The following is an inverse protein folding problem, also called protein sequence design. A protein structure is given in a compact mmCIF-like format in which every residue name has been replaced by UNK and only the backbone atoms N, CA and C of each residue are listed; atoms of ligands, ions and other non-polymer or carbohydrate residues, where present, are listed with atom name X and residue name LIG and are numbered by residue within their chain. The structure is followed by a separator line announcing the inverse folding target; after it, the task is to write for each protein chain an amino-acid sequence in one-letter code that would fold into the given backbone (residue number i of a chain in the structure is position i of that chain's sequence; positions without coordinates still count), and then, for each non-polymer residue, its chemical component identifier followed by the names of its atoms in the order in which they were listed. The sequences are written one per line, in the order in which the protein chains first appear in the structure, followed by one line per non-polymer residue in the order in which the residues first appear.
data_IF_205056590143
#
_entry.id   IF_205056590143
#
_cell.length_a   1.000
_cell.length_b   1.000
_cell.length_c   1.000
_cell.angle_alpha   90.00
_cell.angle_beta   90.00
_cell.angle_gamma   90.00
#
_symmetry.space_group_name_H-M   'P 1'
#
loop_
_entity.id
_entity.type
_entity.pdbx_description
1 polymer ?
#
# COMPACT_ATOMS: atom_id res chain seq x y z
N UNK A 1 1.45 8.02 -3.91
CA UNK A 1 0.29 7.45 -4.28
C UNK A 1 -0.44 7.92 -2.49
N UNK A 2 0.09 7.60 -1.84
CA UNK A 2 -1.58 7.95 -0.92
C UNK A 2 -0.55 9.86 0.01
N UNK A 3 0.69 9.47 0.12
CA UNK A 3 0.99 10.79 0.54
C UNK A 3 0.87 12.03 -0.36
N UNK A 4 0.98 11.70 -1.77
CA UNK A 4 0.20 13.22 -2.50
C UNK A 4 -0.82 13.08 -3.07
N UNK A 5 -1.30 11.96 -2.40
CA UNK A 5 -3.19 12.16 -2.52
C UNK A 5 -3.97 13.18 -0.77
N UNK A 6 -2.67 13.12 -0.23
CA UNK A 6 -3.26 14.15 1.38
C UNK A 6 -2.67 15.41 0.79
N UNK A 7 -1.81 15.36 0.16
CA UNK A 7 -1.42 16.83 -0.76
C UNK A 7 -2.08 17.41 -1.37
N UNK A 8 -2.76 16.85 -2.48
CA UNK A 8 -3.56 16.77 -3.41
C UNK A 8 -5.03 17.11 -3.51
N UNK A 9 -5.66 17.18 -2.04
CA UNK A 9 -6.28 16.69 -1.42
C UNK A 9 -7.63 15.80 -2.51
N UNK A 10 -6.97 14.90 -2.82
CA UNK A 10 -7.38 13.16 -3.51
C UNK A 10 -7.67 12.34 -2.56
N UNK A 11 -9.02 11.74 -2.96
CA UNK A 11 -9.27 10.78 -2.08
C UNK A 11 -8.39 9.56 -2.81
N UNK A 12 -8.09 8.64 -2.08
CA UNK A 12 -7.27 6.86 -2.79
C UNK A 12 -7.76 6.28 -2.09
N UNK A 13 -7.36 5.13 -3.13
CA UNK A 13 -8.62 3.91 -3.67
C UNK A 13 -7.55 2.78 -3.27
N UNK A 14 -6.86 2.00 -2.33
CA UNK A 14 -5.65 0.95 -2.58
C UNK A 14 -6.09 0.18 -2.45
N UNK A 15 -5.98 -0.35 -3.85
CA UNK A 15 -7.11 -1.81 -4.48
C UNK A 15 -5.59 -3.08 -4.30
N UNK A 16 -5.57 -4.02 -4.22
CA UNK A 16 -4.90 -5.27 -4.62
C UNK A 16 -4.55 -5.83 -5.65
N UNK A 17 -3.08 -5.57 -6.61
CA UNK A 17 -2.69 -5.26 -7.49
C UNK A 17 -3.19 -7.20 -8.35
N UNK A 18 -3.64 -7.97 -7.52
CA UNK A 18 -4.29 -9.19 -8.02
C UNK A 18 -5.90 -9.08 -8.15
N UNK A 19 -6.44 -8.04 -7.95
CA UNK A 19 -8.03 -7.64 -8.12
C UNK A 19 -7.84 -7.51 -9.80
N UNK A 20 -8.94 -8.37 -10.60
CA UNK A 20 -9.30 -8.07 -11.82
C UNK A 20 -10.74 -8.35 -11.84
N UNK A 21 -10.91 -7.94 -13.50
CA UNK A 21 -12.41 -8.41 -13.53
C UNK A 21 -13.19 -7.68 -13.22
N UNK A 22 -14.72 -8.42 -12.97
CA UNK A 22 -15.91 -7.31 -12.72
C UNK A 22 -15.57 -6.59 -11.14
N UNK A 23 -14.82 -7.71 -10.33
CA UNK A 23 -14.70 -6.97 -8.93
C UNK A 23 -13.72 -5.59 -9.14
N UNK A 24 -12.69 -5.62 -9.67
CA UNK A 24 -11.86 -4.67 -10.19
C UNK A 24 -12.76 -3.33 -10.59
N UNK A 25 -13.38 -3.15 -11.87
CA UNK A 25 -14.46 -2.53 -12.56
C UNK A 25 -15.59 -2.18 -11.21
N UNK A 26 -15.83 -2.66 -10.34
CA UNK A 26 -16.79 -2.57 -9.38
C UNK A 26 -16.17 -1.62 -8.52
N UNK A 27 -15.22 -1.67 -8.09
CA UNK A 27 -14.33 -0.93 -6.95
C UNK A 27 -14.09 0.25 -7.96
N UNK A 28 -13.16 0.57 -8.99
CA UNK A 28 -12.74 1.58 -9.47
C UNK A 28 -14.54 2.30 -10.20
N UNK A 29 -15.89 2.06 -10.15
CA UNK A 29 -16.51 2.67 -10.45
C UNK A 29 -17.47 2.60 -9.17
N UNK A 30 -17.48 2.30 -8.66
CA UNK A 30 -18.36 2.20 -7.24
C UNK A 30 -17.51 3.82 -6.49
N UNK A 31 -16.08 3.81 -6.31
CA UNK A 31 -15.48 4.29 -5.46
C UNK A 31 -15.69 5.97 -6.05
N UNK A 32 -15.73 5.86 -7.64
CA UNK A 32 -15.58 6.58 -8.67
C UNK A 32 -14.22 7.52 -9.10
N UNK A 33 -13.26 6.62 -8.84
CA UNK A 33 -12.19 6.88 -9.78
C UNK A 33 -11.64 7.29 -10.94
N UNK A 34 -11.63 8.71 -11.16
CA UNK A 34 -11.21 9.36 -12.21
C UNK A 34 -9.25 8.83 -12.74
N UNK A 35 -8.26 8.08 -12.00
CA UNK A 35 -7.94 7.52 -12.55
C UNK A 35 -7.21 6.51 -11.61
N UNK A 36 -5.96 5.93 -12.10
CA UNK A 36 -5.19 4.73 -11.70
C UNK A 36 -3.69 5.09 -11.76
N UNK A 37 -2.60 4.94 -10.63
CA UNK A 37 -2.02 4.76 -10.18
C UNK A 37 -1.43 3.21 -10.57
N UNK A 38 -0.54 2.54 -11.37
CA UNK A 38 -0.05 0.97 -11.00
C UNK A 38 0.99 0.41 -11.46
N UNK A 39 1.42 -0.46 -11.18
CA UNK A 39 2.44 -0.76 -11.88
C UNK A 39 2.66 -1.83 -13.33
N UNK A 40 3.25 -1.83 -14.39
CA UNK A 40 3.56 -3.05 -15.35
C UNK A 40 2.95 -4.19 -15.37
N UNK A 41 3.05 -4.82 -14.40
CA UNK A 41 2.51 -5.99 -13.90
C UNK A 41 0.72 -5.95 -13.79
N UNK A 42 0.43 -5.08 -13.49
CA UNK A 42 -1.14 -5.04 -12.99
C UNK A 42 -1.95 -4.02 -14.01
N UNK A 43 -0.98 -3.34 -14.44
CA UNK A 43 -1.77 -2.30 -15.64
C UNK A 43 -2.77 -2.65 -16.42
N UNK A 44 -2.95 -4.04 -17.14
CA UNK A 44 -3.62 -4.80 -18.27
C UNK A 44 -4.86 -5.25 -17.78
N UNK A 45 -5.01 -5.70 -16.53
CA UNK A 45 -6.35 -5.66 -15.91
C UNK A 45 -6.64 -4.37 -15.53
N UNK A 46 -6.56 -3.36 -15.05
CA UNK A 46 -6.96 -1.89 -15.22
C UNK A 46 -7.72 -1.46 -16.82
N UNK A 47 -6.77 -2.08 -17.60
CA UNK A 47 -6.96 -1.82 -19.36
C UNK A 47 -8.20 -2.79 -19.74
N UNK A 48 -7.99 -3.59 -19.28
CA UNK A 48 -9.48 -5.18 -20.11
C UNK A 48 -10.94 -4.83 -19.21
N UNK A 49 -10.79 -3.57 -18.42
CA UNK A 49 -12.27 -3.46 -17.50
C UNK A 49 -12.39 -1.52 -17.62
N UNK A 50 -11.96 -0.67 -18.99
CA UNK A 50 -11.61 0.67 -18.79
C UNK A 50 -13.37 0.74 -19.41
N UNK A 51 -13.33 -0.15 -20.62
CA UNK A 51 -14.83 0.05 -21.27
C UNK A 51 -16.19 -0.02 -20.03
N UNK A 52 -15.88 -0.48 -18.99
CA UNK A 52 -16.92 -0.66 -17.80
C UNK A 52 -16.56 0.36 -16.86
N UNK A 53 -15.66 1.97 -17.05
CA UNK A 53 -15.51 2.43 -16.08
C UNK A 53 -15.04 4.02 -16.67
N UNK A 54 -16.38 4.52 -17.46
CA UNK A 54 -16.52 5.60 -17.88
C UNK A 54 -15.80 6.56 -17.19
N UNK A 55 -16.27 6.70 -16.05
CA UNK A 55 -15.18 8.37 -15.15
C UNK A 55 -13.69 7.91 -15.17
N UNK A 56 -12.98 6.79 -15.87
CA UNK A 56 -11.28 6.63 -15.63
C UNK A 56 -10.61 7.29 -17.00
N UNK A 57 -10.21 8.62 -16.09
CA UNK A 57 -9.63 9.70 -17.19
C UNK A 57 -8.43 9.48 -17.45
N UNK A 58 -7.36 9.11 -16.81
CA UNK A 58 -6.21 8.67 -16.48
C UNK A 58 -5.69 7.42 -15.95
N UNK A 59 -4.30 6.57 -17.29
CA UNK A 59 -3.99 5.62 -16.20
C UNK A 59 -2.08 5.67 -16.19
N UNK A 60 -1.64 5.99 -14.97
CA UNK A 60 -0.37 6.07 -14.50
C UNK A 60 0.12 4.69 -14.28
N UNK A 61 1.25 4.50 -15.25
CA UNK A 61 2.05 2.97 -14.91
C UNK A 61 3.46 3.33 -14.64
N UNK A 62 4.08 2.29 -13.66
CA UNK A 62 5.02 2.73 -13.10
C UNK A 62 5.74 1.47 -13.71
N UNK A 63 7.24 1.30 -14.48
CA UNK A 63 7.51 0.62 -14.99
C UNK A 63 8.63 -0.07 -13.80
N UNK A 64 8.71 -1.37 -13.75
CA UNK A 64 9.09 -1.79 -12.65
C UNK A 64 10.42 -2.84 -13.12
N UNK A 65 10.12 -3.43 -14.23
CA UNK A 65 10.85 -4.25 -14.62
C UNK A 65 10.71 -6.18 -14.67
N UNK A 66 9.66 -6.37 -13.47
CA UNK A 66 9.65 -7.72 -12.55
C UNK A 66 8.87 -8.56 -13.52
N UNK A 67 8.91 -9.57 -12.72
CA UNK A 67 8.23 -10.97 -13.47
C UNK A 67 6.83 -10.47 -13.54
N UNK A 68 6.04 -10.57 -15.06
CA UNK A 68 5.13 -10.42 -15.25
C UNK A 68 4.80 -8.76 -15.68
N UNK A 69 5.77 -8.16 -15.72
CA UNK A 69 6.05 -7.05 -16.56
C UNK A 69 5.43 -6.73 -17.99
N UNK A 70 4.50 -5.75 -18.42
CA UNK A 70 4.16 -5.83 -19.74
C UNK A 70 5.17 -4.41 -20.84
N UNK A 71 5.56 -4.89 -21.82
CA UNK A 71 5.94 -3.41 -22.26
C UNK A 71 4.32 -2.35 -22.26
N UNK A 72 5.46 -0.97 -21.98
CA UNK A 72 3.82 0.32 -22.51
C UNK A 72 3.52 0.19 -23.20
N UNK A 73 3.96 0.03 -24.86
CA UNK A 73 3.49 -0.12 -26.26
C UNK A 73 2.12 -1.19 -26.28
N UNK A 74 1.91 -2.16 -25.41
CA UNK A 74 1.37 -3.06 -25.07
C UNK A 74 0.33 -2.89 -24.28
N UNK A 75 0.27 -1.72 -23.91
CA UNK A 75 -1.38 -0.99 -22.94
C UNK A 75 -1.73 0.08 -23.18
N UNK A 76 -1.69 0.05 -24.46
CA UNK A 76 -2.29 1.08 -25.06
C UNK A 76 -2.20 3.03 -24.82
N UNK A 77 -3.22 3.70 -24.52
CA UNK A 77 -3.32 4.95 -24.34
C UNK A 77 -2.85 5.10 -22.39
N UNK A 78 -2.20 4.98 -22.17
CA UNK A 78 -1.38 5.36 -20.39
C UNK A 78 -0.51 6.02 -20.57
N UNK A 79 -0.04 6.76 -19.46
CA UNK A 79 1.14 7.25 -19.06
C UNK A 79 2.40 6.91 -18.38
N UNK A 80 3.69 7.43 -18.32
CA UNK A 80 4.57 6.75 -17.87
C UNK A 80 4.74 7.63 -16.41
N UNK A 81 4.86 7.06 -15.18
CA UNK A 81 5.38 7.46 -14.25
C UNK A 81 6.71 7.70 -14.39
N UNK A 82 7.39 6.72 -14.68
CA UNK A 82 8.70 6.77 -14.64
C UNK A 82 9.31 8.22 -15.25
N UNK A 83 8.24 8.69 -16.33
CA UNK A 83 8.80 10.29 -17.38
C UNK A 83 8.24 11.15 -16.61
N UNK A 84 6.98 10.83 -15.78
CA UNK A 84 6.85 11.99 -14.82
C UNK A 84 7.41 12.09 -13.59
N UNK A 85 7.87 11.21 -13.10
CA UNK A 85 9.09 11.49 -11.64
C UNK A 85 10.77 11.67 -12.57
N UNK A 86 11.23 11.50 -13.61
CA UNK A 86 12.15 12.08 -13.94
C UNK A 86 12.04 13.49 -14.39
N UNK A 87 10.85 14.20 -14.90
CA UNK A 87 10.45 15.99 -14.61
C UNK A 87 10.78 16.53 -13.76
N UNK A 88 11.06 17.77 -13.69
CA UNK A 88 11.38 18.45 -12.81
C UNK A 88 9.94 18.63 -12.64
N UNK A 89 9.32 19.05 -11.51
CA UNK A 89 8.05 20.03 -11.39
C UNK A 89 8.26 20.62 -9.51
N UNK A 90 7.94 21.98 -9.95
CA UNK A 90 7.87 22.82 -8.79
C UNK A 90 7.15 22.46 -7.69
N UNK A 91 7.70 22.38 -6.43
CA UNK A 91 6.64 22.60 -5.63
C UNK A 91 5.09 22.59 -5.13
N UNK A 92 4.15 21.98 -4.51
CA UNK A 92 2.83 22.29 -4.81
C UNK A 92 1.91 22.74 -3.35
N UNK A 93 1.95 23.85 -3.09
CA UNK A 93 1.36 24.04 -1.93
C UNK A 93 -0.07 23.14 -1.32
N UNK A 94 0.24 22.49 -0.37
CA UNK A 94 -0.66 21.83 -0.04
C UNK A 94 -2.24 22.37 -0.08
N UNK A 95 -3.29 20.99 -0.89
CA UNK A 95 -4.53 21.33 -0.94
C UNK A 95 -5.45 22.04 0.07
N UNK A 96 -6.10 22.89 0.15
CA UNK A 96 -6.85 23.63 1.40
C UNK A 96 -7.87 22.44 2.02
N UNK A 97 -7.66 21.47 2.92
CA UNK A 97 -8.89 20.89 3.27
C UNK A 97 -8.79 20.35 4.87
N UNK A 98 -9.95 20.13 5.15
CA UNK A 98 -10.69 19.80 6.71
C UNK A 98 -10.31 17.98 7.45
N UNK A 99 -10.55 18.40 8.62
CA UNK A 99 -9.74 16.94 9.07
C UNK A 99 -11.34 15.89 8.71
N UNK A 100 -11.89 16.48 8.24
CA UNK A 100 -13.36 15.14 8.48
C UNK A 100 -13.49 15.34 6.61
N UNK A 101 -12.50 15.93 6.19
CA UNK A 101 -12.32 15.10 4.77
C UNK A 101 -12.07 14.15 4.03
N UNK A 102 -13.03 13.27 3.57
CA UNK A 102 -12.47 12.25 2.93
C UNK A 102 -10.89 11.68 2.39
N UNK A 103 -10.16 11.05 2.76
CA UNK A 103 -8.64 11.13 2.33
C UNK A 103 -9.12 9.01 1.58
N UNK A 104 -9.44 8.70 2.37
CA UNK A 104 -8.93 7.05 1.84
C UNK A 104 -10.75 6.30 1.50
N UNK A 105 -10.43 5.58 0.57
CA UNK A 105 -11.67 4.06 0.68
C UNK A 105 -11.20 2.83 0.94
N UNK A 106 -11.00 2.51 1.87
CA UNK A 106 -10.73 0.71 1.93
C UNK A 106 -11.85 -0.25 1.50
N UNK A 107 -11.55 -1.18 0.89
CA UNK A 107 -12.25 -2.28 0.40
C UNK A 107 -12.64 -3.53 0.94
N UNK A 108 -13.24 -3.72 1.67
CA UNK A 108 -13.88 -5.15 2.35
C UNK A 108 -14.21 -6.25 2.09
N UNK A 109 -13.88 -7.23 2.13
CA UNK A 109 -14.73 -8.32 1.44
C UNK A 109 -15.49 -8.52 1.94
N UNK A 110 -16.91 -7.90 1.95
CA UNK A 110 -18.20 -8.61 3.13
C UNK A 110 -18.59 -9.75 2.65
N UNK A 111 -19.15 -10.55 3.51
CA UNK A 111 -19.63 -12.40 3.72
C UNK A 111 -20.63 -12.23 2.80
N UNK A 112 -21.32 -11.58 1.72
CA UNK A 112 -22.33 -11.81 1.06
C UNK A 112 -22.70 -10.40 0.49
N UNK A 113 -22.19 -10.69 -0.84
CA UNK A 113 -22.59 -9.52 -1.69
C UNK A 113 -20.92 -8.78 -2.01
N UNK A 114 -20.94 -8.18 -3.10
CA UNK A 114 -20.28 -7.19 -3.57
C UNK A 114 -19.42 -5.75 -2.29
N UNK A 115 -17.98 -5.81 -3.20
CA UNK A 115 -17.17 -5.46 -1.43
C UNK A 115 -17.81 -4.22 -1.50
N UNK A 116 -17.32 -3.79 0.40
CA UNK A 116 -17.79 -2.52 1.03
C UNK A 116 -17.02 -1.71 1.06
N UNK A 117 -16.93 -0.28 0.34
CA UNK A 117 -16.02 0.89 0.76
C UNK A 117 -16.17 1.55 1.92
N UNK A 118 -15.31 1.25 2.86
CA UNK A 118 -15.20 1.80 3.99
C UNK A 118 -14.55 3.81 3.78
N UNK A 119 -15.22 4.84 3.78
CA UNK A 119 -14.57 5.87 3.65
C UNK A 119 -13.86 6.00 4.99
N UNK A 120 -12.61 6.71 4.82
CA UNK A 120 -11.83 7.55 5.90
C UNK A 120 -11.53 8.82 5.85
N UNK A 121 -11.57 9.17 6.80
CA UNK A 121 -11.57 11.08 6.67
C UNK A 121 -9.95 11.40 7.18
N UNK A 122 -9.36 12.03 6.55
CA UNK A 122 -8.19 12.77 7.06
C UNK A 122 -7.74 12.33 8.68
N UNK A 123 -8.63 13.06 9.08
CA UNK A 123 -8.22 12.96 10.98
C UNK A 123 -8.35 11.02 11.32
N UNK A 124 -8.86 10.21 11.09
CA UNK A 124 -9.14 8.84 11.49
C UNK A 124 -7.15 8.47 10.47
N UNK A 125 -7.29 8.61 9.03
CA UNK A 125 -5.74 8.28 8.45
C UNK A 125 -4.72 8.45 9.23
N UNK A 126 -4.75 10.49 9.73
CA UNK A 126 -3.82 10.46 10.45
C UNK A 126 -3.35 10.03 11.95
N UNK A 127 -4.58 9.93 12.71
CA UNK A 127 -4.50 9.70 13.88
C UNK A 127 -4.16 8.00 14.02
N UNK A 128 -4.20 7.39 12.56
CA UNK A 128 -3.53 5.91 12.63
C UNK A 128 -1.80 5.87 12.88
N UNK A 129 -1.35 6.97 12.62
CA UNK A 129 0.07 7.12 13.19
C UNK A 129 -0.20 7.15 14.64
N UNK A 130 -0.65 7.81 16.05
CA UNK A 130 -0.86 7.31 17.03
C UNK A 130 -0.66 5.93 17.71
N UNK A 131 -1.02 4.64 16.75
CA UNK A 131 -1.25 3.29 16.95
C UNK A 131 0.26 2.99 17.44
N UNK A 132 1.33 3.48 17.06
CA UNK A 132 2.38 2.99 17.57
C UNK A 132 2.76 3.21 18.99
N UNK A 133 1.87 3.82 19.66
CA UNK A 133 2.08 4.35 21.49
C UNK A 133 1.53 3.58 21.79
N UNK A 134 0.29 2.60 20.84
CA UNK A 134 -0.33 1.89 21.61
C UNK A 134 0.07 0.17 21.63
N UNK A 135 1.27 -0.27 19.98
CA UNK A 135 1.60 -0.85 20.22
C UNK A 135 3.36 -0.94 21.01
N UNK A 136 3.16 -0.12 21.78
CA UNK A 136 4.85 0.35 22.75
C UNK A 136 5.62 0.51 22.14
N UNK A 137 5.85 1.48 20.78
CA UNK A 137 6.81 2.03 19.63
C UNK A 137 7.78 2.84 20.79
N UNK A 138 8.77 2.71 20.70
CA UNK A 138 10.01 3.70 21.00
C UNK A 138 10.80 5.15 20.32
N UNK A 139 11.32 5.40 20.61
CA UNK A 139 11.92 6.67 19.58
C UNK A 139 13.44 5.91 18.82
N UNK A 140 13.84 4.93 18.77
CA UNK A 140 14.32 3.63 17.85
C UNK A 140 13.96 2.29 17.17
N UNK A 141 12.07 3.11 17.30
CA UNK A 141 11.59 2.05 16.28
C UNK A 141 12.05 1.70 14.83
N UNK A 142 12.20 0.46 14.27
CA UNK A 142 12.21 0.15 12.71
C UNK A 142 11.24 -1.06 12.45
N UNK A 143 10.00 -0.59 12.38
CA UNK A 143 8.86 -1.54 12.03
C UNK A 143 9.21 -1.75 10.72
N UNK A 144 8.98 -3.28 10.60
CA UNK A 144 8.91 -3.94 9.22
C UNK A 144 7.71 -4.75 8.90
N UNK A 145 7.80 -4.70 7.67
CA UNK A 145 6.38 -4.70 6.82
C UNK A 145 6.35 -5.16 5.66
N UNK A 146 6.22 -7.09 5.02
CA UNK A 146 5.47 -7.07 3.89
C UNK A 146 4.15 -7.47 3.38
N UNK A 147 3.48 -6.89 4.73
CA UNK A 147 1.95 -6.92 3.91
C UNK A 147 1.36 -5.60 3.34
N UNK A 148 0.05 -6.32 2.47
CA UNK A 148 -0.54 -5.30 1.47
C UNK A 148 -0.20 -3.94 2.17
N UNK A 149 -0.52 -2.59 1.72
CA UNK A 149 -0.82 -1.50 2.32
C UNK A 149 -2.43 -1.52 1.87
N UNK A 150 -2.62 -2.08 0.76
CA UNK A 150 -4.72 -2.58 0.96
C UNK A 150 -5.42 -1.94 1.50
N UNK A 151 -4.57 -3.13 3.23
CA UNK A 151 -5.42 -2.93 4.19
C UNK A 151 -4.96 -2.22 4.82
N UNK A 152 -5.54 -1.83 6.37
CA UNK A 152 -5.35 -0.62 7.75
C UNK A 152 -4.11 -1.48 8.16
N UNK A 153 -3.96 -2.83 8.03
CA UNK A 153 -2.95 -3.06 8.86
C UNK A 153 -1.27 -2.62 8.59
N UNK A 154 -0.81 -2.76 7.12
CA UNK A 154 0.33 -2.36 7.38
C UNK A 154 0.69 -0.56 7.56
N UNK A 155 -0.49 0.08 6.64
CA UNK A 155 -0.80 1.53 7.64
C UNK A 155 -0.48 1.78 8.91
N UNK A 156 -1.34 0.97 9.55
CA UNK A 156 -1.34 1.22 11.28
C UNK A 156 -0.15 0.72 11.62
N UNK A 157 0.51 -0.06 11.69
CA UNK A 157 1.77 -0.61 12.10
C UNK A 157 3.24 -0.28 11.75
N UNK A 158 2.99 0.30 10.18
CA UNK A 158 4.46 0.74 10.21
C UNK A 158 4.34 2.51 9.02
N UNK A 159 3.55 1.98 8.20
CA UNK A 159 3.61 3.62 7.15
C UNK A 159 3.52 4.81 8.24
N UNK A 160 1.74 4.38 8.69
CA UNK A 160 1.33 6.18 9.71
C UNK A 160 2.19 6.56 10.54
N UNK A 161 2.50 5.35 11.22
CA UNK A 161 3.67 5.60 12.75
C UNK A 161 5.25 6.05 11.82
N UNK A 162 5.67 5.63 11.08
CA UNK A 162 6.87 6.35 10.63
C UNK A 162 6.87 7.74 10.39
N UNK A 163 5.77 7.63 9.26
CA UNK A 163 5.77 9.40 9.19
C UNK A 163 5.05 9.97 9.85
N UNK A 164 4.75 10.03 10.89
CA UNK A 164 4.31 10.65 12.18
C UNK A 164 5.56 10.92 13.28
N UNK A 165 6.03 9.79 13.13
CA UNK A 165 7.28 9.92 14.58
C UNK A 165 8.68 9.90 13.53
N UNK A 166 9.00 9.96 12.73
CA UNK A 166 9.76 9.92 11.94
C UNK A 166 10.79 8.37 12.21
N UNK A 167 10.02 7.31 12.48
CA UNK A 167 10.98 5.96 12.39
C UNK A 167 11.36 5.32 10.89
N UNK A 168 12.82 4.73 10.65
CA UNK A 168 13.04 4.48 9.93
C UNK A 168 12.11 2.65 9.55
N UNK A 169 11.72 2.66 8.97
CA UNK A 169 10.37 1.66 8.54
C UNK A 169 11.12 0.89 6.99
N UNK A 170 11.20 0.00 7.37
CA UNK A 170 11.12 -1.56 6.38
C UNK A 170 10.12 -1.97 5.71
N UNK A 171 9.98 -1.62 4.50
CA UNK A 171 8.90 -2.32 3.08
C UNK A 171 9.66 -3.06 2.31
N UNK A 172 9.01 -4.36 2.19
CA UNK A 172 9.22 -5.76 1.40
C UNK A 172 8.42 -5.23 0.50
N UNK A 173 8.75 -5.78 -0.79
CA UNK A 173 7.22 -5.85 -2.02
C UNK A 173 6.57 -6.82 -1.33
N UNK A 174 6.68 -8.10 -0.99
CA UNK A 174 6.21 -9.43 -0.21
C UNK A 174 6.92 -9.73 0.66
N UNK A 175 5.61 -10.00 1.82
CA UNK A 175 6.16 -10.57 2.81
C UNK A 175 6.58 -12.74 2.39
N UNK A 176 7.84 -12.75 2.68
CA UNK A 176 8.30 -14.69 2.45
C UNK A 176 8.75 -14.77 3.56
N UNK A 177 8.23 -15.64 4.43
CA UNK A 177 8.93 -16.75 5.88
C UNK A 177 10.24 -16.86 5.39
N UNK A 178 10.63 -17.36 4.66
CA UNK A 178 12.27 -17.68 4.33
C UNK A 178 12.99 -16.62 4.63
N UNK A 179 12.43 -15.17 4.15
CA UNK A 179 13.55 -14.50 4.41
C UNK A 179 13.13 -13.44 5.59
N UNK A 180 12.14 -13.71 6.65
CA UNK A 180 12.01 -12.67 7.30
C UNK A 180 12.78 -12.81 7.72
N UNK A 181 13.71 -13.36 8.74
CA UNK A 181 14.89 -13.33 9.94
C UNK A 181 16.02 -12.34 9.44
N UNK A 182 16.44 -13.23 7.87
CA UNK A 182 17.29 -12.25 7.25
C UNK A 182 16.99 -10.41 6.92
N UNK A 183 15.79 -10.53 6.62
CA UNK A 183 15.48 -8.89 6.18
C UNK A 183 15.68 -8.56 8.08
N UNK A 184 14.90 -8.91 8.79
CA UNK A 184 15.05 -8.10 10.28
C UNK A 184 16.12 -7.48 10.71
N UNK A 185 17.46 -8.68 10.48
CA UNK A 185 18.58 -8.84 11.27
C UNK A 185 19.18 -7.77 10.16
N UNK A 186 19.41 -7.42 8.50
CA UNK A 186 19.84 -6.70 7.78
C UNK A 186 19.76 -5.94 7.85
N UNK A 187 18.45 -4.94 8.81
CA UNK A 187 17.68 -3.55 9.04
C UNK A 187 17.47 -2.99 10.26
N UNK A 188 18.13 -4.03 11.39
CA UNK A 188 17.52 -4.19 12.28
C UNK A 188 16.46 -3.67 12.89
N UNK A 189 15.27 -4.36 12.31
CA UNK A 189 13.90 -4.25 12.13
C UNK A 189 13.62 -4.49 14.06
N UNK A 190 12.93 -3.74 14.43
CA UNK A 190 12.40 -3.68 16.01
C UNK A 190 11.03 -4.34 16.24
N UNK A 191 10.41 -4.43 14.92
CA UNK A 191 9.14 -5.09 15.25
C UNK A 191 7.94 -5.44 14.20
N UNK A 192 7.29 -6.09 13.59
CA UNK A 192 6.80 -6.78 12.63
C UNK A 192 4.88 -7.26 13.07
N UNK A 193 4.36 -6.56 12.20
CA UNK A 193 3.19 -7.56 12.76
C UNK A 193 2.84 -8.77 11.89
N UNK A 194 1.94 -9.68 12.71
CA UNK A 194 1.48 -10.78 12.33
C UNK A 194 -0.30 -10.76 12.15
N UNK A 195 -0.59 -11.40 11.31
CA UNK A 195 -1.89 -11.87 10.79
C UNK A 195 -2.32 -13.17 10.48
N UNK A 196 -2.98 -13.81 10.82
CA UNK A 196 -3.76 -14.86 10.13
C UNK A 196 -3.15 -15.93 10.47
N UNK A 197 -2.43 -16.73 9.59
CA UNK A 197 -1.84 -18.06 9.70
C UNK A 197 0.01 -17.34 9.58
N UNK A 198 0.15 -16.61 9.91
CA UNK A 198 1.79 -16.10 9.71
C UNK A 198 2.77 -16.41 10.27
N UNK A 199 2.07 -16.80 12.28
CA UNK A 199 3.06 -17.41 13.02
C UNK A 199 3.01 -18.87 12.39
N UNK A 200 1.98 -19.71 12.48
CA UNK A 200 2.31 -20.76 11.98
C UNK A 200 3.38 -21.10 10.69
N UNK A 201 2.46 -20.31 9.76
CA UNK A 201 4.09 -20.05 8.49
C UNK A 201 5.65 -20.20 8.61
N UNK A 202 5.58 -19.38 9.46
CA UNK A 202 6.83 -19.32 10.58
C UNK A 202 7.37 -20.01 10.88
N UNK A 203 6.54 -20.63 12.04
CA UNK A 203 6.84 -21.58 12.52
C UNK A 203 7.20 -23.11 12.19
N UNK A 204 6.66 -23.09 10.77
CA UNK A 204 6.90 -24.17 9.91
C UNK A 204 8.48 -24.23 8.97
N UNK A 205 9.00 -23.23 9.35
CA UNK A 205 10.58 -22.80 8.52
C UNK A 205 11.77 -23.72 9.52
N UNK A 206 12.55 -24.31 8.83
CA UNK A 206 13.68 -25.23 9.38
C UNK A 206 14.31 -23.96 10.28
N UNK A 207 14.35 -24.31 11.70
CA UNK A 207 15.29 -23.54 12.39
C UNK A 207 16.81 -23.21 12.05
N UNK A 208 16.92 -21.94 12.14
CA UNK A 208 18.69 -21.81 11.97
C UNK A 208 19.32 -20.91 13.17
N UNK A 209 20.91 -21.65 13.52
CA UNK A 209 21.32 -20.66 14.40
C UNK A 209 21.62 -19.79 14.94
N UNK A 210 20.75 -18.47 14.23
CA UNK A 210 21.00 -17.23 14.28
C UNK A 210 19.63 -16.64 14.24
N UNK A 211 18.18 -17.53 14.06
CA UNK A 211 17.05 -17.36 14.49
C UNK A 211 16.79 -16.19 15.93
N UNK A 212 17.29 -16.79 17.07
CA UNK A 212 17.41 -15.89 18.43
C UNK A 212 18.45 -14.91 17.90
N UNK A 213 19.44 -14.50 17.05
CA UNK A 213 20.16 -13.42 17.06
C UNK A 213 19.09 -12.07 16.02
N UNK A 214 18.21 -11.66 16.66
CA UNK A 214 17.13 -10.62 15.73
C UNK A 214 17.03 -9.27 16.84
N UNK A 215 17.22 -8.08 16.54
CA UNK A 215 16.21 -6.77 17.35
C UNK A 215 15.02 -6.83 17.85
N UNK A 216 14.00 -8.10 17.68
CA UNK A 216 12.46 -8.08 17.61
C UNK A 216 12.41 -7.89 19.15
N UNK A 217 11.62 -6.72 19.42
CA UNK A 217 10.77 -6.80 20.96
C UNK A 217 9.58 -6.95 20.83
N UNK A 218 9.27 -7.93 21.68
CA UNK A 218 7.63 -8.34 22.06
C UNK A 218 7.11 -7.59 23.02
#
# INVERSE_FOLDING_TARGET
GMIAASITGCVFVPIDPRTRGDKLAFMLKNSGCRGVLCTDYCAQQVVEVRDQTPKLEWLLVLETGEAGARPMASLGDIQSLNKVLASHADPVEPAPVELTDPLQIIYTSGTTGDPKGIVGDIMRFGGTGLMGGFYGYTQDERPYTGLSLTHNNAQATALCPALMMGYRAVFSRRFTKSSLWAVIRKYSCTTFSLVGGMATAIYSEPEHSDDAHNPVRM
#
